data_IF_505714089525
#
_entry.id   IF_505714089525
#
_cell.length_a   1.000
_cell.length_b   1.000
_cell.length_c   1.000
_cell.angle_alpha   90.00
_cell.angle_beta   90.00
_cell.angle_gamma   90.00
#
_symmetry.space_group_name_H-M   'P 1'
#
loop_
_entity.id
_entity.type
_entity.pdbx_description
1 polymer ?
#
# COMPACT_ATOMS: atom_id res chain seq x y z
N UNK A 1 -1.57 -21.47 1.82
CA UNK A 1 -1.39 -20.41 0.29
C UNK A 1 -0.14 -21.50 -0.92
N UNK A 2 1.26 -21.90 -0.24
CA UNK A 2 1.99 -22.33 -1.12
C UNK A 2 0.92 -23.59 -1.76
N UNK A 3 0.49 -24.67 -1.25
CA UNK A 3 -0.49 -25.31 -2.49
C UNK A 3 -1.08 -24.89 -3.10
N UNK A 4 -2.07 -24.46 -2.46
CA UNK A 4 -2.74 -23.66 -3.70
C UNK A 4 -2.29 -23.07 -4.58
N UNK A 5 -1.09 -22.41 -4.53
CA UNK A 5 -0.49 -21.41 -5.87
C UNK A 5 0.11 -22.67 -6.79
N UNK A 6 0.61 -24.05 -6.37
CA UNK A 6 1.25 -24.73 -7.27
C UNK A 6 -0.02 -25.60 -7.99
N UNK A 7 -1.45 -25.71 -7.46
CA UNK A 7 -2.11 -26.55 -7.71
C UNK A 7 -3.11 -25.60 -8.92
N UNK A 8 -2.93 -24.07 -8.86
CA UNK A 8 -2.90 -23.23 -9.34
C UNK A 8 -2.32 -23.38 -10.87
N UNK A 9 -1.05 -23.66 -10.95
CA UNK A 9 0.14 -24.01 -12.04
C UNK A 9 1.15 -22.60 -11.87
N UNK A 10 1.14 -22.22 -10.22
CA UNK A 10 2.21 -21.10 -10.27
C UNK A 10 3.41 -21.57 -9.99
N UNK A 11 4.58 -20.74 -10.13
CA UNK A 11 5.86 -21.68 -9.29
C UNK A 11 6.25 -20.73 -8.15
N UNK A 12 6.49 -21.66 -7.16
CA UNK A 12 6.44 -21.31 -5.92
C UNK A 12 7.83 -21.11 -5.20
N UNK A 13 8.58 -19.94 -5.36
CA UNK A 13 10.12 -19.68 -4.93
C UNK A 13 10.03 -19.53 -3.51
N UNK A 14 10.73 -20.09 -2.27
CA UNK A 14 10.90 -19.99 -0.90
C UNK A 14 12.21 -19.20 -0.93
N UNK A 15 11.81 -18.06 0.00
CA UNK A 15 13.31 -17.57 0.26
C UNK A 15 13.06 -17.12 1.94
N UNK A 16 14.32 -16.85 2.80
CA UNK A 16 14.35 -16.92 3.92
C UNK A 16 14.03 -15.40 4.11
N UNK A 17 13.24 -14.85 5.25
CA UNK A 17 12.17 -13.76 5.00
C UNK A 17 13.49 -12.44 5.96
N UNK A 18 13.90 -11.57 5.42
CA UNK A 18 15.18 -11.03 5.62
C UNK A 18 14.38 -10.03 6.87
N UNK A 19 12.80 -10.01 7.20
CA UNK A 19 13.05 -8.93 7.99
C UNK A 19 12.12 -7.71 7.20
N UNK A 20 12.19 -7.44 6.17
CA UNK A 20 12.05 -6.25 5.06
C UNK A 20 11.83 -6.89 3.77
N UNK A 21 10.38 -6.22 3.24
CA UNK A 21 9.44 -6.78 2.14
C UNK A 21 10.00 -6.32 0.77
N UNK A 22 10.62 -5.12 0.98
CA UNK A 22 11.28 -4.46 -0.22
C UNK A 22 12.89 -5.33 -0.71
N UNK A 23 13.60 -5.94 0.55
CA UNK A 23 14.60 -6.60 0.00
C UNK A 23 13.94 -8.02 -0.07
N UNK A 24 12.86 -8.73 0.03
CA UNK A 24 12.34 -10.26 -0.13
C UNK A 24 11.75 -9.87 -1.74
N UNK A 25 11.55 -8.77 -1.91
CA UNK A 25 11.00 -8.51 -3.75
C UNK A 25 12.14 -8.12 -4.10
N UNK A 26 12.77 -7.38 -3.85
CA UNK A 26 14.37 -7.13 -4.69
C UNK A 26 14.78 -8.78 -4.87
N UNK A 27 15.11 -9.00 -3.81
CA UNK A 27 15.81 -10.33 -3.76
C UNK A 27 14.99 -11.22 -4.56
N UNK A 28 13.62 -11.49 -5.07
CA UNK A 28 12.59 -12.20 -6.02
C UNK A 28 13.19 -11.79 -7.34
N UNK A 29 13.63 -10.05 -8.17
CA UNK A 29 13.69 -9.74 -9.14
C UNK A 29 14.92 -10.45 -9.55
N UNK A 30 16.32 -10.24 -8.85
CA UNK A 30 17.85 -10.58 -8.67
C UNK A 30 18.02 -11.75 -9.14
N UNK A 31 16.98 -12.70 -8.71
CA UNK A 31 17.21 -14.05 -8.30
C UNK A 31 16.69 -14.95 -8.92
N UNK A 32 15.25 -14.91 -9.88
CA UNK A 32 14.40 -15.21 -10.26
C UNK A 32 14.20 -15.13 -12.05
N UNK A 33 14.58 -15.31 -13.33
CA UNK A 33 14.30 -15.64 -14.42
C UNK A 33 13.08 -14.97 -14.73
N UNK A 34 13.24 -13.75 -15.11
CA UNK A 34 11.99 -13.27 -15.21
C UNK A 34 12.07 -12.79 -17.07
N UNK A 35 11.06 -13.84 -17.62
CA UNK A 35 11.05 -13.55 -19.47
C UNK A 35 9.98 -12.72 -20.00
N UNK A 36 8.79 -11.77 -18.97
CA UNK A 36 7.96 -10.92 -19.28
C UNK A 36 8.41 -9.80 -19.64
N UNK A 37 7.83 -9.28 -20.39
CA UNK A 37 8.13 -7.53 -20.52
C UNK A 37 7.43 -6.75 -19.75
N UNK A 38 6.37 -7.30 -18.84
CA UNK A 38 5.66 -6.41 -17.26
C UNK A 38 5.85 -7.16 -16.28
N UNK A 39 6.19 -6.91 -15.48
CA UNK A 39 5.75 -7.66 -13.48
C UNK A 39 4.84 -7.27 -13.09
N UNK A 40 3.56 -7.67 -12.86
CA UNK A 40 2.18 -7.07 -12.01
C UNK A 40 3.33 -7.87 -10.45
N UNK A 41 2.63 -6.75 -9.47
CA UNK A 41 2.89 -6.95 -8.16
C UNK A 41 1.29 -7.18 -7.60
N UNK A 42 0.99 -8.15 -7.06
CA UNK A 42 -0.25 -8.33 -6.45
C UNK A 42 0.59 -9.04 -4.80
N UNK A 43 -0.11 -8.48 -3.71
CA UNK A 43 -0.51 -9.13 -2.61
C UNK A 43 -1.27 -10.34 -2.76
N UNK A 44 -1.41 -11.40 -1.32
CA UNK A 44 -1.99 -12.54 -1.32
C UNK A 44 -3.57 -12.14 -1.47
N UNK A 45 -3.92 -10.73 -0.60
CA UNK A 45 -5.31 -10.19 -0.62
C UNK A 45 -5.79 -9.41 -1.38
N UNK A 46 -4.97 -9.08 -2.88
CA UNK A 46 -5.41 -8.63 -4.02
C UNK A 46 -5.46 -9.47 -5.29
N UNK A 47 -5.96 -8.43 -5.80
CA UNK A 47 -7.24 -8.87 -6.91
C UNK A 47 -7.68 -8.06 -8.12
N UNK A 48 -7.53 -8.25 -9.50
CA UNK A 48 -7.79 -7.17 -10.54
C UNK A 48 -9.78 -7.17 -10.50
N UNK A 49 -9.91 -6.14 -10.97
CA UNK A 49 -11.13 -5.76 -11.27
C UNK A 49 -11.35 -6.31 -13.24
N UNK A 50 -12.16 -6.83 -13.01
CA UNK A 50 -12.95 -7.48 -14.64
C UNK A 50 -12.58 -6.10 -15.66
N UNK A 51 -12.92 -5.20 -15.21
CA UNK A 51 -12.66 -3.75 -15.83
C UNK A 51 -11.09 -3.35 -16.21
N UNK A 52 -10.88 -3.79 -15.01
CA UNK A 52 -8.88 -2.86 -15.12
C UNK A 52 -8.42 -4.37 -15.88
N UNK A 53 -8.87 -5.24 -15.98
CA UNK A 53 -8.18 -6.90 -16.84
C UNK A 53 -8.27 -6.11 -18.35
N UNK A 54 -9.88 -5.88 -18.53
CA UNK A 54 -9.69 -5.70 -19.98
C UNK A 54 -9.07 -4.22 -20.10
N UNK A 55 -8.69 -3.57 -19.96
CA UNK A 55 -8.24 -2.04 -19.65
C UNK A 55 -6.74 -2.15 -20.13
N UNK A 56 -6.00 -3.42 -18.85
CA UNK A 56 -5.27 -3.97 -19.18
C UNK A 56 -4.11 -4.80 -20.87
N UNK A 57 -5.17 -5.70 -20.96
CA UNK A 57 -5.51 -6.12 -22.55
C UNK A 57 -5.21 -5.72 -23.59
N UNK A 58 -6.38 -4.14 -23.39
CA UNK A 58 -6.17 -3.37 -24.80
C UNK A 58 -4.64 -2.70 -24.58
N UNK A 59 -4.51 -1.85 -23.61
CA UNK A 59 -3.56 -1.28 -23.71
C UNK A 59 -1.89 -1.67 -23.21
N UNK A 60 -2.00 -2.61 -22.81
CA UNK A 60 0.11 -3.08 -22.60
C UNK A 60 0.93 -3.57 -23.86
N UNK A 61 0.22 -4.76 -24.79
CA UNK A 61 0.36 -4.30 -25.98
C UNK A 61 1.04 -3.72 -27.31
N UNK A 62 0.50 -2.34 -26.79
CA UNK A 62 0.47 -1.61 -27.61
C UNK A 62 1.27 0.21 -26.82
N UNK A 63 1.62 -0.35 -25.59
CA UNK A 63 1.94 0.52 -24.69
C UNK A 63 3.60 0.97 -25.54
N UNK A 64 3.76 2.27 -25.04
CA UNK A 64 5.09 3.16 -25.49
C UNK A 64 6.38 2.50 -24.71
N UNK A 65 7.27 3.05 -25.57
CA UNK A 65 8.21 2.06 -25.02
C UNK A 65 9.26 3.05 -23.72
N UNK A 66 8.53 4.43 -23.98
CA UNK A 66 9.17 5.42 -22.97
C UNK A 66 7.56 5.47 -21.54
N UNK A 67 7.01 4.02 -21.36
CA UNK A 67 6.29 4.21 -20.63
C UNK A 67 6.84 3.06 -19.45
N UNK A 68 7.18 3.31 -18.42
CA UNK A 68 8.28 2.17 -17.50
C UNK A 68 6.85 1.27 -16.41
N UNK A 69 5.92 2.14 -16.09
CA UNK A 69 5.39 1.84 -14.61
C UNK A 69 4.09 2.55 -14.88
N UNK A 70 2.94 1.78 -14.71
CA UNK A 70 1.75 1.70 -14.22
C UNK A 70 0.62 1.94 -13.12
N UNK A 71 -0.04 2.94 -12.36
CA UNK A 71 -0.33 3.65 -11.64
C UNK A 71 -1.49 3.01 -11.48
N UNK A 72 -2.17 2.10 -10.43
CA UNK A 72 -3.05 1.43 -10.24
C UNK A 72 -3.94 2.60 -9.02
N UNK A 73 -5.73 2.53 -9.19
CA UNK A 73 -6.85 3.24 -8.22
C UNK A 73 -6.83 1.94 -7.49
N UNK A 74 -6.91 1.89 -6.03
CA UNK A 74 -6.61 1.29 -4.89
C UNK A 74 -8.64 1.43 -4.47
N UNK A 75 -8.96 0.11 -4.66
CA UNK A 75 -10.44 -0.15 -4.01
C UNK A 75 -9.81 -0.81 -2.58
N UNK A 76 -10.69 -0.50 -1.69
CA UNK A 76 -10.50 -0.79 -0.17
C UNK A 76 -11.70 -2.27 0.08
N UNK A 77 -11.73 -3.74 0.03
CA UNK A 77 -12.78 -4.14 0.68
C UNK A 77 -12.52 -4.55 2.29
N UNK A 78 -13.72 -4.24 3.35
CA UNK A 78 -13.77 -5.17 4.50
C UNK A 78 -14.51 -5.48 4.78
N UNK A 79 -14.95 -6.92 5.16
CA UNK A 79 -15.51 -7.53 5.66
C UNK A 79 -16.59 -7.81 4.61
N UNK A 80 -16.14 -8.21 3.55
CA UNK A 80 -16.63 -8.67 1.99
C UNK A 80 -16.94 -7.73 1.29
N UNK A 81 -17.23 -6.43 1.49
CA UNK A 81 -17.50 -5.21 1.14
C UNK A 81 -16.18 -4.61 0.37
N UNK A 82 -16.99 -3.37 -0.61
CA UNK A 82 -15.66 -2.69 -1.38
C UNK A 82 -16.57 -1.15 -0.54
N UNK A 83 -15.36 -0.79 0.31
CA UNK A 83 -15.59 0.75 1.00
C UNK A 83 -15.68 1.53 -0.30
N UNK A 84 -16.51 2.60 -0.53
CA UNK A 84 -16.48 3.77 -1.27
C UNK A 84 -16.47 5.64 -0.77
N UNK A 85 -16.43 5.54 0.82
CA UNK A 85 -16.59 6.42 1.59
C UNK A 85 -15.38 6.17 2.65
N UNK A 86 -15.08 7.24 3.40
CA UNK A 86 -13.96 7.17 4.73
C UNK A 86 -12.94 7.44 4.95
N UNK A 87 -12.42 8.08 3.61
CA UNK A 87 -10.82 8.32 3.07
C UNK A 87 -10.30 6.89 2.72
N UNK A 88 -11.11 5.63 1.67
CA UNK A 88 -10.37 4.39 1.28
C UNK A 88 -10.15 4.92 -0.25
N UNK A 89 -10.22 5.81 -1.17
CA UNK A 89 -10.87 6.52 -2.51
C UNK A 89 -9.56 7.15 -2.25
N UNK A 90 -9.02 7.08 -3.61
CA UNK A 90 -7.83 8.49 -4.20
C UNK A 90 -6.63 7.76 -4.33
N UNK A 91 -6.21 6.67 -3.58
CA UNK A 91 -5.20 6.35 -3.30
C UNK A 91 -4.79 5.46 -4.64
N UNK A 92 -3.36 5.49 -5.22
CA UNK A 92 -3.39 5.40 -6.47
C UNK A 92 -1.49 4.89 -6.26
N UNK A 93 -0.92 3.44 -6.48
CA UNK A 93 -0.36 3.05 -6.42
C UNK A 93 0.36 2.08 -7.58
N UNK A 94 1.60 2.13 -7.79
CA UNK A 94 2.75 1.61 -9.09
C UNK A 94 2.25 -0.17 -8.97
N UNK A 95 2.07 -0.68 -9.15
CA UNK A 95 1.66 -2.35 -9.58
C UNK A 95 1.72 -3.12 -10.22
N UNK A 96 2.50 -2.54 -11.63
CA UNK A 96 2.84 -2.55 -13.26
C UNK A 96 4.27 -1.99 -13.12
N UNK A 97 5.11 -2.74 -13.70
CA UNK A 97 6.16 -2.12 -14.14
C UNK A 97 7.14 -2.99 -15.12
N UNK A 98 7.98 -2.33 -15.85
CA UNK A 98 8.74 -2.59 -17.04
C UNK A 98 9.81 -3.98 -16.00
N UNK A 99 9.70 -4.88 -16.67
CA UNK A 99 11.18 -5.71 -16.35
C UNK A 99 12.60 -5.25 -16.35
N UNK A 100 13.07 -4.77 -15.02
CA UNK A 100 14.31 -4.20 -14.91
C UNK A 100 14.65 -2.62 -14.83
N UNK A 101 13.14 -1.77 -14.69
CA UNK A 101 13.15 -0.49 -14.85
C UNK A 101 12.35 0.08 -13.92
N UNK A 102 12.22 -0.99 -12.09
CA UNK A 102 11.84 -0.83 -11.33
C UNK A 102 12.08 -1.32 -10.11
N UNK A 103 12.51 -0.62 -8.80
CA UNK A 103 13.30 -1.40 -7.43
C UNK A 103 12.72 -0.95 -6.17
N UNK A 104 12.55 -1.70 -5.23
CA UNK A 104 12.45 -1.12 -3.88
C UNK A 104 13.05 -0.51 -3.22
N UNK A 105 13.15 0.88 -2.79
CA UNK A 105 13.81 1.37 -1.99
C UNK A 105 14.29 0.63 -0.28
N UNK A 106 15.65 0.57 0.17
CA UNK A 106 15.94 -0.05 1.45
C UNK A 106 15.30 0.73 2.73
N UNK A 107 13.60 1.28 2.44
CA UNK A 107 13.26 1.93 4.03
C UNK A 107 12.68 0.70 5.08
N UNK A 108 12.70 1.29 6.31
CA UNK A 108 12.31 -0.05 7.18
C UNK A 108 10.69 -0.26 7.14
N UNK A 109 10.06 1.82 6.94
CA UNK A 109 8.58 1.70 6.49
C UNK A 109 8.23 2.74 5.84
N UNK A 110 7.11 2.38 4.80
CA UNK A 110 6.46 3.15 3.48
C UNK A 110 7.77 2.90 2.60
N UNK A 111 7.83 1.78 2.28
CA UNK A 111 8.60 1.26 0.99
C UNK A 111 7.46 1.62 -0.68
N UNK A 112 8.64 2.40 -1.00
CA UNK A 112 8.41 3.06 -2.33
C UNK A 112 9.03 2.23 -3.10
N UNK A 113 8.08 1.74 -4.59
CA UNK A 113 8.43 1.52 -5.77
C UNK A 113 9.29 2.66 -6.33
N UNK A 114 10.57 2.71 -6.22
CA UNK A 114 11.15 3.56 -7.54
C UNK A 114 11.28 3.11 -9.33
N UNK A 115 11.12 4.17 -9.79
CA UNK A 115 10.93 3.93 -11.13
C UNK A 115 12.49 4.53 -11.60
N UNK A 116 13.27 3.50 -12.09
CA UNK A 116 14.90 4.47 -12.69
C UNK A 116 14.73 4.85 -14.02
N UNK A 117 13.96 4.31 -14.67
CA UNK A 117 13.36 5.55 -15.89
C UNK A 117 12.00 4.84 -16.69
N UNK A 118 11.94 6.01 -17.74
CA UNK A 118 10.75 6.40 -18.04
C UNK A 118 9.66 6.84 -17.20
N UNK A 119 8.61 7.03 -17.81
CA UNK A 119 6.94 7.79 -17.29
C UNK A 119 6.29 6.39 -16.62
N UNK A 120 5.78 7.03 -15.62
CA UNK A 120 4.34 6.36 -15.15
C UNK A 120 3.38 7.08 -15.55
N UNK A 121 2.31 6.16 -15.95
CA UNK A 121 0.88 6.40 -16.07
C UNK A 121 -0.10 6.14 -15.55
N UNK A 122 -1.36 6.81 -15.25
CA UNK A 122 -2.49 6.06 -14.67
C UNK A 122 -3.18 5.24 -15.29
N UNK A 123 -3.57 4.32 -14.57
CA UNK A 123 -4.76 3.54 -15.43
C UNK A 123 -5.99 3.74 -15.01
N UNK A 124 -7.02 4.20 -15.80
CA UNK A 124 -8.41 4.30 -15.04
C UNK A 124 -9.30 3.93 -13.85
N UNK A 125 -9.58 1.97 -14.06
CA UNK A 125 -9.99 1.11 -13.37
C UNK A 125 -9.07 0.83 -12.22
N UNK A 126 -9.61 0.01 -11.45
CA UNK A 126 -9.15 0.06 -9.82
C UNK A 126 -8.63 -1.86 -10.07
N UNK A 127 -7.79 -2.26 -9.02
CA UNK A 127 -7.78 -3.26 -8.52
C UNK A 127 -8.04 -3.13 -6.61
N UNK A 128 -8.68 -4.48 -6.31
CA UNK A 128 -8.81 -4.40 -5.04
C UNK A 128 -8.34 -4.82 -3.47
N UNK A 129 -8.19 -4.56 -2.80
CA UNK A 129 -7.05 -4.84 -1.18
C UNK A 129 -8.27 -5.37 -0.49
N UNK A 130 -8.59 -6.81 -0.62
CA UNK A 130 -9.79 -7.76 -0.08
C UNK A 130 -9.07 -7.98 1.31
N UNK A 131 -8.82 -7.53 2.25
CA UNK A 131 -8.70 -7.57 3.87
C UNK A 131 -9.57 -8.61 4.66
N UNK A 132 -9.78 -9.84 4.34
CA UNK A 132 -10.41 -11.02 5.15
C UNK A 132 -10.18 -10.99 6.47
N UNK A 133 -9.46 -10.91 7.00
CA UNK A 133 -8.75 -11.19 8.44
C UNK A 133 -9.96 -10.76 9.36
N UNK A 134 -10.25 -11.67 10.05
CA UNK A 134 -11.20 -11.55 11.57
C UNK A 134 -10.81 -9.66 12.53
N UNK A 135 -11.67 -9.83 12.73
CA UNK A 135 -11.49 -8.17 13.31
C UNK A 135 -10.57 -8.42 14.72
N UNK A 136 -10.75 -9.42 15.24
CA UNK A 136 -9.22 -10.29 16.18
C UNK A 136 -8.13 -10.17 15.48
N UNK A 137 -7.50 -10.39 14.24
CA UNK A 137 -6.51 -10.48 13.45
C UNK A 137 -5.83 -9.72 12.97
N UNK A 138 -6.90 -8.66 12.78
CA UNK A 138 -6.66 -7.17 12.28
C UNK A 138 -5.98 -5.90 13.24
N UNK A 139 -7.08 -6.15 14.52
CA UNK A 139 -6.54 -5.71 15.35
C UNK A 139 -5.04 -5.87 16.13
N UNK A 140 -4.62 -7.39 16.10
CA UNK A 140 -3.17 -7.83 16.24
C UNK A 140 -2.50 -7.41 15.05
N UNK A 141 -2.66 -7.32 14.04
CA UNK A 141 -1.98 -6.65 13.22
C UNK A 141 -1.40 -5.49 13.49
N UNK A 142 -2.70 -4.21 13.68
CA UNK A 142 -2.31 -3.14 13.58
C UNK A 142 -1.87 -2.91 14.92
N UNK A 143 -2.00 -3.51 15.63
CA UNK A 143 -1.36 -2.70 17.03
C UNK A 143 0.68 -2.97 16.47
N UNK A 144 0.81 -4.20 15.83
CA UNK A 144 2.10 -3.95 15.75
C UNK A 144 2.13 -3.00 15.24
N UNK A 145 1.60 -2.39 14.12
CA UNK A 145 1.91 -0.92 13.46
C UNK A 145 2.22 0.19 14.17
N UNK A 146 0.56 0.06 15.09
CA UNK A 146 1.02 1.50 16.01
C UNK A 146 2.17 1.39 16.48
N UNK A 147 2.54 0.04 17.29
CA UNK A 147 4.18 0.15 17.88
C UNK A 147 4.95 1.00 17.45
N UNK A 148 5.35 0.29 16.25
CA UNK A 148 6.09 0.69 15.04
C UNK A 148 6.17 2.46 14.96
N UNK A 149 4.87 2.68 14.32
CA UNK A 149 5.16 4.22 14.41
C UNK A 149 4.85 4.76 15.39
N UNK A 150 4.74 4.46 16.81
CA UNK A 150 4.70 4.88 18.25
C UNK A 150 6.21 5.12 18.15
N UNK A 151 7.35 3.95 18.06
CA UNK A 151 8.75 4.12 18.38
C UNK A 151 8.79 5.52 17.41
N UNK A 152 8.76 5.55 16.02
CA UNK A 152 9.23 6.34 14.86
C UNK A 152 8.79 7.68 15.48
N UNK A 153 7.95 7.73 15.89
CA UNK A 153 6.95 9.06 16.71
C UNK A 153 8.06 9.49 18.13
N UNK A 154 8.64 8.91 18.89
CA UNK A 154 9.21 8.84 19.62
C UNK A 154 10.70 9.12 19.92
N UNK A 155 11.22 8.48 18.75
CA UNK A 155 12.94 8.62 17.94
C UNK A 155 12.39 10.06 17.39
N UNK A 156 11.88 10.57 16.76
CA UNK A 156 11.55 12.22 16.05
C UNK A 156 11.61 13.47 17.34
N UNK A 157 10.70 12.67 18.44
CA UNK A 157 10.37 13.91 19.29
C UNK A 157 11.92 13.97 20.52
N UNK A 158 12.47 12.58 20.56
CA UNK A 158 13.60 12.41 21.24
C UNK A 158 14.72 12.61 20.84
N UNK A 159 15.00 12.35 19.94
CA UNK A 159 16.21 12.58 18.70
C UNK A 159 17.00 11.04 19.77
N UNK A 160 16.21 9.38 19.73
CA UNK A 160 16.92 8.41 20.32
C UNK A 160 17.77 7.72 19.07
N UNK A 161 17.29 8.29 18.31
CA UNK A 161 18.50 7.25 16.94
C UNK A 161 19.47 8.31 16.01
N UNK A 162 20.35 8.63 15.54
CA UNK A 162 21.07 9.33 14.57
C UNK A 162 20.33 9.26 13.26
N UNK A 163 19.02 9.49 12.97
CA UNK A 163 18.84 9.42 11.87
C UNK A 163 19.15 10.59 10.61
N UNK A 164 19.84 11.38 10.75
CA UNK A 164 20.36 12.15 9.82
C UNK A 164 20.63 11.86 8.90
N UNK A 165 21.03 10.28 8.46
CA UNK A 165 21.36 9.96 7.52
C UNK A 165 19.93 9.35 5.91
N UNK A 166 18.91 9.31 6.82
CA UNK A 166 17.79 9.31 6.15
C UNK A 166 17.66 10.45 4.99
N UNK A 167 18.15 10.14 3.80
CA UNK A 167 18.14 10.77 2.27
C UNK A 167 17.23 11.70 2.71
N UNK A 168 17.09 13.01 2.01
CA UNK A 168 16.48 14.19 1.24
C UNK A 168 15.61 14.20 0.30
N UNK A 169 15.82 13.14 -0.56
CA UNK A 169 15.17 13.21 -1.93
C UNK A 169 13.75 12.40 -1.69
N UNK A 170 12.57 13.59 -1.81
CA UNK A 170 10.81 12.87 -1.19
C UNK A 170 10.69 13.93 -2.04
N UNK A 171 9.97 13.40 -3.41
CA UNK A 171 8.95 14.69 -3.96
C UNK A 171 7.69 15.17 -3.23
N UNK A 172 7.29 16.17 -3.66
CA UNK A 172 6.43 17.23 -2.96
C UNK A 172 5.14 16.22 -1.95
N UNK A 173 4.72 15.30 -2.53
CA UNK A 173 3.74 14.86 -1.78
C UNK A 173 4.41 13.74 -0.94
N UNK A 174 5.41 13.91 -0.71
CA UNK A 174 5.78 13.02 0.54
C UNK A 174 5.90 13.59 1.59
N UNK A 175 6.09 14.66 0.98
CA UNK A 175 6.46 15.95 2.70
C UNK A 175 5.47 16.48 2.74
N UNK A 176 4.14 16.62 1.74
CA UNK A 176 2.90 17.04 2.33
C UNK A 176 2.60 15.90 3.05
N UNK A 177 1.99 14.67 2.83
CA UNK A 177 1.76 13.46 3.80
C UNK A 177 2.74 13.78 5.41
N UNK A 178 3.82 13.90 5.13
CA UNK A 178 4.88 13.66 6.15
C UNK A 178 4.53 15.29 7.28
N UNK A 179 4.52 16.60 6.73
CA UNK A 179 3.96 17.77 7.24
C UNK A 179 2.42 17.50 8.10
N UNK A 180 1.41 17.17 7.33
CA UNK A 180 -0.17 16.43 7.68
C UNK A 180 0.66 15.06 9.02
N UNK A 181 1.19 14.60 8.74
CA UNK A 181 1.23 13.51 9.98
C UNK A 181 1.93 14.41 10.96
N UNK A 182 2.84 15.10 10.75
CA UNK A 182 3.44 15.36 12.14
C UNK A 182 2.37 16.80 13.10
N UNK A 183 1.76 17.53 12.05
CA UNK A 183 0.74 18.41 12.37
C UNK A 183 -0.69 17.28 13.28
N UNK A 184 -0.88 16.22 12.96
CA UNK A 184 -1.59 15.16 13.41
C UNK A 184 -0.60 14.54 14.86
N UNK A 185 0.35 14.60 14.63
CA UNK A 185 0.92 14.02 15.88
C UNK A 185 0.87 15.66 16.94
N UNK A 186 0.99 16.09 16.82
CA UNK A 186 1.19 17.24 17.66
C UNK A 186 -0.16 17.88 18.30
N UNK A 187 -1.10 16.96 18.07
CA UNK A 187 -2.60 17.08 18.39
C UNK A 187 -2.91 16.15 20.06
N UNK A 188 -3.84 16.64 20.60
CA UNK A 188 -3.79 16.06 22.28
C UNK A 188 -4.22 14.78 21.95
N UNK A 189 -3.32 13.80 22.18
CA UNK A 189 -3.69 12.25 22.59
C UNK A 189 -5.46 11.96 22.64
N UNK A 190 -6.18 10.70 22.42
CA UNK A 190 -7.06 10.76 22.94
C UNK A 190 -8.20 11.53 21.84
N UNK A 191 -8.12 13.06 21.68
CA UNK A 191 -9.09 13.94 20.87
C UNK A 191 -8.64 13.62 19.36
N UNK A 192 -7.81 13.17 19.10
CA UNK A 192 -6.93 13.23 17.77
C UNK A 192 -7.80 12.28 17.18
N UNK A 193 -7.56 10.84 18.05
CA UNK A 193 -8.52 9.98 17.54
C UNK A 193 -9.70 9.84 17.64
N UNK A 194 -10.34 10.18 18.08
CA UNK A 194 -11.79 10.84 18.02
C UNK A 194 -11.90 11.78 16.83
N UNK A 195 -11.49 12.67 16.89
CA UNK A 195 -11.86 13.72 15.72
C UNK A 195 -11.14 12.58 14.70
N UNK A 196 -10.38 11.91 13.90
CA UNK A 196 -10.33 10.97 13.03
C UNK A 196 -11.15 10.44 12.81
N UNK A 197 -11.53 9.33 13.69
CA UNK A 197 -13.11 8.98 13.47
C UNK A 197 -14.52 9.48 12.86
N UNK A 198 -14.29 10.75 13.51
CA UNK A 198 -15.72 11.47 13.05
C UNK A 198 -15.36 11.91 11.86
N UNK A 199 -14.10 12.51 11.45
CA UNK A 199 -13.88 13.08 10.17
C UNK A 199 -14.07 12.03 9.06
N UNK A 200 -13.30 10.85 9.54
CA UNK A 200 -13.97 9.91 8.47
C UNK A 200 -15.43 9.14 7.91
N UNK A 201 -16.09 8.76 9.28
CA UNK A 201 -16.96 8.49 9.02
C UNK A 201 -18.16 9.79 8.58
N UNK A 202 -18.51 10.70 9.55
CA UNK A 202 -19.22 12.10 9.52
C UNK A 202 -19.02 12.48 8.51
N UNK A 203 -17.81 13.79 8.24
CA UNK A 203 -17.50 14.43 7.16
C UNK A 203 -17.15 14.02 5.93
N UNK A 204 -16.48 12.53 5.51
CA UNK A 204 -16.05 12.07 4.19
C UNK A 204 -17.11 10.87 4.06
N UNK A 205 -18.34 10.83 5.20
CA UNK A 205 -19.42 10.15 4.23
C UNK A 205 -18.99 8.45 4.51
N UNK A 206 -17.82 8.10 5.78
CA UNK A 206 -18.00 6.48 5.95
C UNK A 206 -19.47 5.77 6.26
N UNK A 207 -20.07 6.62 6.87
CA UNK A 207 -21.44 5.91 6.87
C UNK A 207 -22.47 5.87 6.21
N UNK A 208 -22.14 6.11 5.12
CA UNK A 208 -22.38 5.39 3.56
C UNK A 208 -22.46 3.83 3.43
N UNK A 209 -21.49 3.74 3.92
CA UNK A 209 -20.88 2.29 3.59
C UNK A 209 -21.28 1.31 4.70
N UNK A 210 -22.40 1.85 5.56
CA UNK A 210 -23.43 0.73 6.73
C UNK A 210 -22.42 0.78 7.40
N UNK A 211 -22.92 -0.76 8.27
CA UNK A 211 -22.36 -1.29 9.51
C UNK A 211 -20.55 -1.64 8.77
N UNK A 212 -20.00 -1.74 7.39
CA UNK A 212 -18.89 -2.15 7.16
C UNK A 212 -18.02 -0.85 7.33
N UNK A 213 -18.63 0.37 6.79
CA UNK A 213 -18.05 1.59 6.76
C UNK A 213 -17.96 2.01 8.11
N UNK A 214 -19.14 2.25 9.51
CA UNK A 214 -18.82 2.17 10.53
C UNK A 214 -17.55 1.52 11.06
N UNK A 215 -17.36 0.07 10.91
CA UNK A 215 -16.88 -0.35 11.96
C UNK A 215 -15.27 -0.41 10.94
N UNK A 216 -15.30 0.07 9.65
CA UNK A 216 -13.93 0.27 8.90
C UNK A 216 -13.05 1.76 9.81
N UNK A 217 -14.20 2.83 9.79
CA UNK A 217 -13.65 3.79 10.01
C UNK A 217 -13.40 3.96 11.51
N UNK A 218 -13.96 3.20 12.09
CA UNK A 218 -14.14 3.27 13.96
C UNK A 218 -12.37 2.57 14.62
N UNK A 219 -12.20 1.38 13.66
CA UNK A 219 -11.02 0.63 13.70
C UNK A 219 -9.77 1.56 13.35
N UNK A 220 -9.74 2.52 12.26
CA UNK A 220 -9.07 3.39 11.72
C UNK A 220 -8.66 4.62 12.99
N UNK A 221 -9.77 4.71 13.72
CA UNK A 221 -9.43 6.03 14.38
C UNK A 221 -8.98 5.26 15.83
N UNK A 222 -8.94 4.28 16.50
CA UNK A 222 -8.93 3.11 17.32
C UNK A 222 -7.52 3.01 17.40
N UNK A 223 -6.61 2.53 16.24
CA UNK A 223 -4.82 2.59 16.29
C UNK A 223 -4.61 3.69 15.49
#
# INVERSE_FOLDING_TARGET
TCEIAKEMGAEVIQHEWPGNQAEQFNWLIDNVSINTKWILRLDADEYLMPDLIAELNEKLPTMDEGVSALSLSLARAYCGKILHHGIVNGIRIVRIFRTGKARYDKRIMDEHLSILDGKTIEMKHQFVDDNRLTIGQFTIKHENYASREAAILLDAEYHLSDTSKLEKDHGEEVEKKRAQKAKYAKMPLFWRAFGYFIYRYIVKGGWRDGKEGFLWDFLQGWW
#
